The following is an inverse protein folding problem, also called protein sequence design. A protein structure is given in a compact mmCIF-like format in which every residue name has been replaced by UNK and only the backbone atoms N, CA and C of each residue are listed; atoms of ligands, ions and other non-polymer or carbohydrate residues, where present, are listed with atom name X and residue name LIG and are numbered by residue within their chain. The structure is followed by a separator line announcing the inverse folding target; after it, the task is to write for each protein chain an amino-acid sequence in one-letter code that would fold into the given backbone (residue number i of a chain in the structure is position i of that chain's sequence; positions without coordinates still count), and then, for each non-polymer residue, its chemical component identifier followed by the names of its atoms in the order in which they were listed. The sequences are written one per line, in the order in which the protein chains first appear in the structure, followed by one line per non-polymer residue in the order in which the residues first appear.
data_IF_910339797758
#
_entry.id   IF_910339797758
#
_cell.length_a   1.000
_cell.length_b   1.000
_cell.length_c   1.000
_cell.angle_alpha   90.00
_cell.angle_beta   90.00
_cell.angle_gamma   90.00
#
_symmetry.space_group_name_H-M   'P 1'
#
loop_
_entity.id
_entity.type
_entity.pdbx_description
1 polymer ?
#
# COMPACT_ATOMS: atom_id res chain seq x y z
N UNK A 1 0.15 12.06 -13.11
CA UNK A 1 1.64 11.25 -12.80
C UNK A 1 2.28 12.46 -12.01
N UNK A 2 3.32 11.99 -11.56
CA UNK A 2 4.04 12.53 -10.82
C UNK A 2 5.47 12.75 -11.58
N UNK A 3 6.65 13.72 -11.18
CA UNK A 3 7.01 13.96 -12.21
C UNK A 3 8.43 13.24 -12.04
N UNK A 4 8.64 12.69 -10.68
CA UNK A 4 9.55 11.75 -10.70
C UNK A 4 9.29 10.28 -11.87
N UNK A 5 8.09 10.25 -11.71
CA UNK A 5 7.60 8.98 -13.48
C UNK A 5 8.15 9.14 -14.00
N UNK A 6 7.84 10.72 -14.75
CA UNK A 6 8.63 11.30 -16.24
C UNK A 6 9.82 11.15 -16.39
N UNK A 7 10.63 11.86 -15.51
CA UNK A 7 12.01 12.06 -15.28
C UNK A 7 13.26 10.57 -14.68
N UNK A 8 12.51 9.64 -14.47
CA UNK A 8 12.83 8.54 -14.16
C UNK A 8 13.42 8.57 -12.72
N UNK A 9 13.03 9.85 -11.61
CA UNK A 9 13.58 9.94 -10.15
C UNK A 9 12.21 9.22 -9.75
N UNK A 10 12.49 8.21 -8.75
CA UNK A 10 11.71 7.66 -8.21
C UNK A 10 11.78 7.68 -6.76
N UNK A 11 10.32 7.94 -6.00
CA UNK A 11 10.21 8.05 -4.90
C UNK A 11 10.84 6.54 -3.78
N UNK A 12 11.85 6.77 -2.83
CA UNK A 12 12.15 5.54 -2.40
C UNK A 12 10.73 4.73 -1.41
N UNK A 13 10.99 3.61 -1.72
CA UNK A 13 9.34 2.78 -1.04
C UNK A 13 9.90 2.85 0.34
N UNK A 14 8.78 2.95 0.89
CA UNK A 14 8.97 2.48 2.74
C UNK A 14 7.95 1.79 2.74
N UNK A 15 8.55 0.87 3.73
CA UNK A 15 7.96 -0.69 4.13
C UNK A 15 6.27 -0.48 4.43
N UNK A 16 5.47 -0.98 4.20
CA UNK A 16 3.95 -0.05 4.43
C UNK A 16 3.50 -0.61 6.20
N UNK A 17 4.59 -1.96 6.73
CA UNK A 17 4.31 -1.95 8.13
C UNK A 17 5.63 -3.01 8.39
N UNK A 18 5.59 -2.28 9.70
CA UNK A 18 7.15 -2.84 10.66
C UNK A 18 7.20 -4.02 10.76
N UNK A 19 5.84 -4.60 10.90
CA UNK A 19 5.62 -6.19 11.40
C UNK A 19 4.38 -6.78 11.29
N UNK A 20 4.45 -7.87 11.41
CA UNK A 20 3.06 -8.45 11.23
C UNK A 20 1.81 -7.94 12.06
N UNK A 21 2.61 -8.36 13.54
CA UNK A 21 1.45 -7.67 14.54
C UNK A 21 0.44 -6.25 14.13
N UNK A 22 1.77 -5.24 13.54
CA UNK A 22 1.34 -4.26 13.27
C UNK A 22 -0.05 -3.81 11.72
N UNK A 23 0.27 -5.10 11.31
CA UNK A 23 -0.49 -5.19 9.62
C UNK A 23 -1.92 -5.39 10.49
N UNK A 24 -1.58 -6.45 11.11
CA UNK A 24 -3.00 -7.08 11.62
C UNK A 24 -4.09 -5.84 12.51
N UNK A 25 -3.26 -5.25 13.26
CA UNK A 25 -4.19 -3.91 14.09
C UNK A 25 -4.43 -2.79 13.04
N UNK A 26 -3.49 -3.09 11.62
CA UNK A 26 -4.12 -1.65 10.39
C UNK A 26 -5.54 -2.36 9.79
N UNK A 27 -5.82 -3.31 9.90
CA UNK A 27 -7.01 -4.04 8.98
C UNK A 27 -7.78 -4.33 10.07
N UNK A 28 -7.79 -4.15 11.60
CA UNK A 28 -8.69 -4.68 12.69
C UNK A 28 -8.86 -5.61 13.89
N UNK A 29 -7.59 -5.82 13.82
CA UNK A 29 -7.41 -6.51 15.03
C UNK A 29 -7.89 -6.12 16.40
N UNK A 30 -8.31 -6.64 17.46
CA UNK A 30 -8.46 -6.75 18.45
C UNK A 30 -8.45 -7.80 19.67
N UNK A 31 -8.31 -7.22 21.08
CA UNK A 31 -8.15 -8.57 22.19
C UNK A 31 -9.22 -9.70 21.66
N UNK A 32 -10.35 -9.43 21.33
CA UNK A 32 -11.28 -10.89 20.49
C UNK A 32 -10.71 -11.30 19.81
N UNK A 33 -10.21 -10.73 18.85
CA UNK A 33 -9.93 -10.94 17.39
C UNK A 33 -8.62 -10.78 17.01
N UNK A 34 -7.55 -11.17 16.95
CA UNK A 34 -5.88 -10.97 16.62
C UNK A 34 -5.66 -11.15 15.38
N UNK A 35 -7.21 -11.80 14.66
CA UNK A 35 -6.64 -12.33 13.09
C UNK A 35 -7.91 -11.69 12.10
N UNK A 36 -8.24 -10.44 12.02
CA UNK A 36 -9.20 -9.85 11.41
C UNK A 36 -9.59 -10.51 9.77
N UNK A 37 -10.91 -10.89 9.41
CA UNK A 37 -11.17 -10.53 8.30
C UNK A 37 -10.83 -9.20 7.03
N UNK A 38 -9.71 -9.73 6.68
CA UNK A 38 -9.26 -8.64 5.74
C UNK A 38 -9.98 -8.22 4.70
N UNK A 39 -11.50 -8.85 4.48
CA UNK A 39 -12.25 -7.90 3.48
C UNK A 39 -13.41 -6.96 4.36
N UNK A 40 -13.74 -7.27 5.28
CA UNK A 40 -14.83 -6.31 6.13
C UNK A 40 -14.08 -5.44 7.25
N UNK A 41 -12.31 -5.90 7.55
CA UNK A 41 -11.62 -5.24 8.32
C UNK A 41 -12.34 -5.66 9.60
N UNK A 42 -12.27 -6.63 10.16
CA UNK A 42 -12.80 -7.32 10.93
C UNK A 42 -14.12 -6.77 11.62
N UNK A 43 -15.02 -6.04 10.73
CA UNK A 43 -16.63 -5.44 11.48
C UNK A 43 -17.52 -6.44 11.04
N UNK A 44 -17.01 -7.73 10.08
CA UNK A 44 -18.46 -8.58 9.69
C UNK A 44 -20.12 -7.89 8.86
N UNK A 45 -19.53 -6.88 8.37
CA UNK A 45 -20.19 -6.67 7.06
C UNK A 45 -19.36 -5.25 6.33
N UNK A 46 -19.82 -5.43 5.13
CA UNK A 46 -19.76 -4.68 3.98
C UNK A 46 -20.39 -3.93 3.30
N UNK A 47 -20.46 -3.16 2.83
CA UNK A 47 -21.58 -2.09 1.66
C UNK A 47 -21.63 -3.18 0.43
N UNK A 48 -22.53 -3.24 0.07
CA UNK A 48 -22.97 -3.94 -1.74
C UNK A 48 -22.28 -3.13 -2.86
N UNK A 49 -21.39 -3.59 -3.26
CA UNK A 49 -20.35 -3.12 -4.27
C UNK A 49 -21.73 -2.32 -5.27
N UNK A 50 -22.87 -3.43 -5.33
CA UNK A 50 -23.40 -3.02 -6.80
C UNK A 50 -24.45 -1.74 -6.48
N UNK A 51 -24.60 -1.00 -5.42
CA UNK A 51 -25.45 0.06 -4.49
C UNK A 51 -24.48 1.23 -5.07
N UNK A 52 -25.23 1.91 -5.82
CA UNK A 52 -24.47 3.36 -5.94
C UNK A 52 -23.69 4.31 -4.73
N UNK A 53 -22.88 4.84 -5.06
CA UNK A 53 -22.55 6.15 -3.61
C UNK A 53 -23.62 7.17 -3.65
N UNK A 54 -24.18 7.38 -2.36
CA UNK A 54 -25.61 7.88 -2.24
C UNK A 54 -25.20 9.47 -2.65
N UNK A 55 -25.67 9.99 -3.31
CA UNK A 55 -25.47 11.70 -3.81
C UNK A 55 -25.53 12.65 -2.62
N UNK A 56 -26.11 12.05 -1.65
CA UNK A 56 -26.30 13.19 -0.73
C UNK A 56 -25.20 13.15 0.19
N UNK A 57 -24.65 13.57 1.39
CA UNK A 57 -24.10 13.85 2.49
C UNK A 57 -24.70 12.92 3.23
N UNK A 58 -23.79 11.55 3.59
CA UNK A 58 -23.53 10.68 4.73
C UNK A 58 -24.11 10.01 4.37
N UNK A 59 -23.65 8.25 3.78
CA UNK A 59 -24.73 7.15 3.52
C UNK A 59 -25.19 6.65 4.18
N UNK A 60 -26.63 7.27 4.43
CA UNK A 60 -27.61 6.68 5.78
C UNK A 60 -28.74 5.87 4.89
N UNK A 61 -28.58 5.96 3.44
CA UNK A 61 -29.40 4.77 2.52
C UNK A 61 -28.59 3.87 2.00
N UNK A 62 -27.41 3.80 2.76
CA UNK A 62 -26.65 2.36 1.78
C UNK A 62 -26.31 1.59 3.45
N UNK A 63 -27.40 0.43 3.05
CA UNK A 63 -27.24 -0.25 3.84
C UNK A 63 -25.94 -1.56 4.05
N UNK A 64 -24.99 -1.45 5.00
CA UNK A 64 -24.23 -3.04 5.45
C UNK A 64 -25.05 -4.37 5.02
N UNK A 65 -24.02 -4.66 4.93
CA UNK A 65 -24.38 -6.10 4.34
C UNK A 65 -23.72 -7.12 4.88
N UNK A 66 -24.12 -8.12 4.92
CA UNK A 66 -23.05 -9.69 5.77
C UNK A 66 -21.65 -9.76 4.92
N UNK A 67 -20.62 -9.72 5.05
CA UNK A 67 -19.37 -10.67 4.89
C UNK A 67 -19.73 -11.34 4.02
N UNK A 68 -19.48 -11.63 3.21
CA UNK A 68 -19.26 -13.27 2.93
C UNK A 68 -18.11 -14.04 2.87
N UNK A 69 -17.18 -13.20 3.40
CA UNK A 69 -15.76 -13.54 3.27
C UNK A 69 -15.67 -13.99 4.66
N UNK A 70 -16.52 -13.86 5.83
CA UNK A 70 -15.88 -14.59 7.24
C UNK A 70 -17.73 -14.50 7.80
N UNK A 71 -18.63 -14.53 6.58
CA UNK A 71 -20.08 -15.10 7.31
C UNK A 71 -20.80 -14.19 7.98
N UNK A 72 -19.91 -13.18 8.29
CA UNK A 72 -20.45 -11.77 9.41
C UNK A 72 -19.60 -11.72 10.61
N UNK A 73 -19.00 -12.43 10.94
CA UNK A 73 -18.12 -12.96 12.15
C UNK A 73 -16.86 -12.07 12.58
N UNK A 74 -16.47 -11.62 11.60
CA UNK A 74 -15.00 -10.57 11.41
C UNK A 74 -13.95 -11.06 11.68
N UNK A 75 -14.04 -12.22 11.73
CA UNK A 75 -12.84 -13.21 12.48
C UNK A 75 -12.17 -13.41 10.95
N UNK A 76 -10.91 -13.54 10.47
CA UNK A 76 -10.30 -14.48 9.63
C UNK A 76 -9.13 -15.26 10.36
N UNK A 77 -8.11 -15.76 9.37
CA UNK A 77 -7.23 -16.89 10.23
C UNK A 77 -6.06 -16.18 10.00
N UNK A 78 -4.83 -16.43 11.19
CA UNK A 78 -4.04 -16.08 11.09
C UNK A 78 -2.42 -16.54 9.78
N UNK A 79 -3.49 -17.62 9.09
CA UNK A 79 -2.65 -17.57 7.87
C UNK A 79 -3.08 -16.47 6.18
N UNK A 80 -4.36 -16.41 6.12
CA UNK A 80 -4.81 -15.85 5.80
C UNK A 80 -4.56 -13.99 5.56
N UNK A 81 -4.17 -13.83 6.83
CA UNK A 81 -3.41 -12.33 7.09
C UNK A 81 -1.77 -12.66 7.34
N UNK A 82 -1.52 -13.95 7.26
CA UNK A 82 0.21 -14.23 7.13
C UNK A 82 0.52 -13.90 5.55
N UNK A 83 -0.04 -14.50 4.45
CA UNK A 83 -0.07 -14.65 3.63
C UNK A 83 -0.62 -13.35 2.77
N UNK A 84 -1.25 -12.57 3.29
CA UNK A 84 -1.62 -10.83 2.87
C UNK A 84 -0.51 -10.34 2.92
N UNK A 85 0.20 -9.97 4.23
CA UNK A 85 1.09 -9.15 4.98
C UNK A 85 2.45 -9.93 4.24
N UNK A 86 2.64 -11.04 3.81
CA UNK A 86 3.88 -11.47 3.18
C UNK A 86 3.65 -10.74 1.66
N UNK A 87 2.64 -10.59 0.88
CA UNK A 87 2.74 -10.00 -0.09
C UNK A 87 3.00 -8.70 -0.13
N UNK A 88 2.77 -8.03 0.56
CA UNK A 88 2.78 -6.65 0.72
C UNK A 88 4.28 -6.46 1.03
N UNK A 89 5.21 -7.25 1.69
CA UNK A 89 6.91 -7.03 2.10
C UNK A 89 7.32 -7.90 0.41
N UNK A 90 6.81 -8.39 0.16
CA UNK A 90 7.42 -9.24 -1.62
C UNK A 90 7.15 -7.96 -2.49
N UNK A 91 6.47 -7.17 -2.24
CA UNK A 91 6.12 -5.80 -3.39
C UNK A 91 6.90 -4.68 -2.96
N UNK A 92 7.03 -4.30 -1.38
CA UNK A 92 8.56 -3.27 -1.30
C UNK A 92 9.46 -4.26 -1.73
N UNK A 93 9.79 -5.34 -1.66
CA UNK A 93 11.39 -5.61 -1.72
C UNK A 93 11.41 -5.65 -3.23
N UNK A 94 10.87 -6.15 -4.00
CA UNK A 94 10.23 -5.85 -5.83
C UNK A 94 10.75 -4.48 -5.59
N UNK A 95 10.39 -3.48 -5.17
CA UNK A 95 10.34 -1.85 -5.26
C UNK A 95 11.45 -1.62 -4.91
N UNK A 96 12.08 -1.92 -4.06
CA UNK A 96 12.90 -1.30 -3.10
C UNK A 96 14.41 -1.39 -4.22
N UNK A 97 14.14 -3.07 -4.93
CA UNK A 97 15.34 -3.53 -5.48
C UNK A 97 15.51 -2.69 -6.94
N UNK A 98 14.56 -2.55 -7.67
CA UNK A 98 14.31 -1.49 -8.54
C UNK A 98 15.04 0.00 -7.95
N UNK A 99 14.46 0.61 -6.81
CA UNK A 99 14.94 1.83 -6.95
C UNK A 99 16.42 1.68 -6.37
N UNK A 100 17.09 0.84 -5.57
CA UNK A 100 18.24 0.61 -5.56
C UNK A 100 19.30 0.33 -7.08
N UNK A 101 18.47 -0.22 -8.04
CA UNK A 101 19.21 -0.49 -8.65
C UNK A 101 19.27 0.92 -9.89
N UNK A 102 18.36 1.54 -9.62
CA UNK A 102 18.18 3.09 -10.56
C UNK A 102 19.04 3.95 -9.71
N UNK A 103 18.97 4.45 -8.34
CA UNK A 103 20.37 5.05 -7.94
C UNK A 103 21.60 4.68 -8.14
N UNK A 104 21.88 3.45 -8.41
CA UNK A 104 23.21 2.97 -8.70
C UNK A 104 23.37 3.48 -10.08
N UNK A 105 22.67 3.36 -10.85
CA UNK A 105 22.87 4.05 -12.39
C UNK A 105 22.99 5.04 -12.75
N UNK A 106 22.46 5.81 -11.39
CA UNK A 106 22.27 7.51 -11.73
C UNK A 106 23.44 7.88 -10.84
N UNK A 107 24.43 6.91 -9.69
CA UNK A 107 25.37 7.59 -9.30
C UNK A 107 26.37 7.04 -10.41
N UNK A 108 26.11 6.57 -11.01
CA UNK A 108 27.50 5.78 -12.06
C UNK A 108 27.37 7.05 -13.26
N UNK A 109 26.15 7.47 -13.80
CA UNK A 109 25.73 8.66 -14.95
C UNK A 109 26.31 9.59 -14.48
N UNK A 110 26.24 10.48 -13.17
CA UNK A 110 26.47 11.53 -12.46
C UNK A 110 28.39 11.64 -12.20
N UNK A 111 29.03 10.51 -12.26
CA UNK A 111 30.28 10.22 -11.66
C UNK A 111 30.74 10.78 -13.53
N UNK A 112 30.10 10.46 -14.66
CA UNK A 112 31.00 11.12 -15.99
C UNK A 112 30.44 12.48 -16.61
N UNK A 113 29.79 13.18 -15.67
CA UNK A 113 29.53 14.53 -15.89
C UNK A 113 29.80 15.38 -15.02
N UNK A 114 30.58 16.51 -16.61
CA UNK A 114 30.74 17.76 -15.87
C UNK A 114 30.38 18.42 -14.83
N UNK A 115 30.69 19.14 -13.87
CA UNK A 115 30.18 20.41 -12.63
C UNK A 115 29.26 20.91 -13.81
N UNK A 116 29.27 21.38 -14.96
CA UNK A 116 28.44 22.27 -15.59
C UNK A 116 27.04 21.31 -15.86
N UNK A 117 27.14 19.88 -16.55
CA UNK A 117 26.32 19.50 -16.87
C UNK A 117 25.30 19.06 -15.62
N UNK A 118 25.74 18.78 -14.43
CA UNK A 118 25.28 18.81 -13.25
C UNK A 118 24.71 19.40 -12.99
N UNK A 119 24.96 20.59 -12.83
CA UNK A 119 24.69 21.96 -12.72
C UNK A 119 23.04 22.08 -13.22
N UNK A 120 22.98 21.65 -14.66
CA UNK A 120 22.09 21.93 -15.53
C UNK A 120 20.47 21.01 -15.40
N UNK A 121 21.03 19.59 -15.37
CA UNK A 121 20.21 18.73 -14.95
C UNK A 121 19.50 19.05 -13.30
N UNK A 122 20.26 19.76 -12.12
CA UNK A 122 19.81 20.23 -10.96
C UNK A 122 18.90 21.25 -11.60
N UNK A 123 19.09 21.93 -12.22
CA UNK A 123 17.72 22.91 -12.45
C UNK A 123 16.89 22.65 -13.47
N UNK A 124 16.88 21.81 -14.36
CA UNK A 124 15.70 21.13 -14.85
C UNK A 124 14.82 20.12 -14.10
N UNK A 125 15.57 20.07 -12.70
CA UNK A 125 14.95 18.83 -11.39
C UNK A 125 15.05 17.88 -11.66
N UNK A 126 16.31 17.11 -12.30
CA UNK A 126 16.83 15.91 -12.59
C UNK A 126 17.73 15.50 -11.32
#
# INVERSE_FOLDING_TARGET
MSRDSIIGWRVKPHRPYKNFGLFCLAHGSSLGNPYPCLVCGGQGTVYDPTDPPCPVEGSKYRQPIRCAACGGSGKGTKEACRQAYQKTVDVYRREKAVYDEFARLRRQALKKLTKEEIFVLRELGL
#
